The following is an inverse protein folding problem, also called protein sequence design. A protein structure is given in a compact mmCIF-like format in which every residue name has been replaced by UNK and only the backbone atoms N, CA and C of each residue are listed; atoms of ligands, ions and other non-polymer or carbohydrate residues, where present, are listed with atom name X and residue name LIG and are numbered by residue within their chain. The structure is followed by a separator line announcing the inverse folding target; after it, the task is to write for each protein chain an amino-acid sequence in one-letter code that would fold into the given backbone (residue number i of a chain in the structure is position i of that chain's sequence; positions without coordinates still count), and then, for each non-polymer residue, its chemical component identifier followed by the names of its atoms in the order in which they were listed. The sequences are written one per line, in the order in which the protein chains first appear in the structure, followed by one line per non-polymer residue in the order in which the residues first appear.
data_IF_484466908561
#
_entry.id   IF_484466908561
#
_cell.length_a   1.000
_cell.length_b   1.000
_cell.length_c   1.000
_cell.angle_alpha   90.00
_cell.angle_beta   90.00
_cell.angle_gamma   90.00
#
_symmetry.space_group_name_H-M   'P 1'
#
loop_
_entity.id
_entity.type
_entity.pdbx_description
1 polymer ?
#
# COMPACT_ATOMS: atom_id res chain seq x y z
N UNK A 1 14.63 1.03 11.91
CA UNK A 1 13.67 -0.15 11.10
C UNK A 1 14.22 -0.32 9.65
N UNK A 2 13.54 -1.55 9.15
CA UNK A 2 13.86 -2.07 7.78
C UNK A 2 12.36 -2.02 6.63
N UNK A 3 12.52 -1.59 6.06
CA UNK A 3 11.16 -1.88 4.80
C UNK A 3 12.13 -2.68 3.47
N UNK A 4 11.47 -3.64 3.46
CA UNK A 4 11.79 -4.42 2.08
C UNK A 4 10.87 -4.36 0.79
N UNK A 5 11.63 -4.05 -0.42
CA UNK A 5 10.56 -3.64 -1.68
C UNK A 5 10.91 -4.74 -2.39
N UNK A 6 9.55 -5.20 -3.40
CA UNK A 6 10.44 -5.93 -4.15
C UNK A 6 9.55 -4.63 -5.39
N UNK A 7 10.37 -4.31 -6.50
CA UNK A 7 10.11 -3.91 -8.05
C UNK A 7 9.75 -4.60 -9.08
N UNK A 8 8.34 -5.09 -9.29
CA UNK A 8 7.97 -6.17 -10.60
C UNK A 8 7.77 -5.46 -11.76
N UNK A 9 8.30 -5.91 -12.86
CA UNK A 9 8.22 -5.50 -13.96
C UNK A 9 7.39 -6.74 -14.60
N UNK A 10 6.19 -6.55 -14.97
CA UNK A 10 4.97 -7.19 -15.91
C UNK A 10 4.94 -6.70 -17.47
N UNK A 11 4.63 -7.81 -18.28
CA UNK A 11 3.96 -7.25 -19.15
C UNK A 11 2.51 -7.59 -19.08
N UNK A 12 1.34 -7.04 -19.82
CA UNK A 12 0.21 -6.82 -19.54
C UNK A 12 -0.09 -7.55 -20.51
N UNK A 13 -1.02 -8.67 -20.12
CA UNK A 13 -1.70 -9.86 -21.18
C UNK A 13 -3.27 -9.23 -21.79
N UNK A 14 -3.35 -8.29 -21.35
CA UNK A 14 -5.11 -8.07 -21.68
C UNK A 14 -5.36 -6.47 -21.77
N UNK A 15 -6.08 -5.82 -22.16
CA UNK A 15 -6.25 -4.39 -21.31
C UNK A 15 -7.30 -4.50 -20.26
N UNK A 16 -6.62 -3.28 -19.52
CA UNK A 16 -6.79 -3.04 -18.15
C UNK A 16 -7.11 -1.59 -17.88
N UNK A 17 -8.42 -1.40 -17.89
CA UNK A 17 -8.97 -0.49 -17.22
C UNK A 17 -8.45 0.59 -16.13
N UNK A 18 -8.09 1.61 -15.76
CA UNK A 18 -7.22 2.37 -14.64
C UNK A 18 -8.31 1.86 -13.23
N UNK A 19 -9.60 2.18 -13.32
CA UNK A 19 -10.22 1.72 -12.10
C UNK A 19 -9.80 0.33 -11.71
N UNK A 20 -9.68 -0.56 -12.78
CA UNK A 20 -9.31 -2.07 -12.17
C UNK A 20 -8.08 -2.19 -11.85
N UNK A 21 -7.15 -1.53 -11.89
CA UNK A 21 -5.68 -1.98 -11.93
C UNK A 21 -5.30 -2.49 -10.35
N UNK A 22 -5.72 -1.78 -9.64
CA UNK A 22 -5.55 -2.23 -7.96
C UNK A 22 -6.07 -3.81 -7.97
N UNK A 23 -7.69 -3.73 -8.32
CA UNK A 23 -8.01 -5.42 -7.46
C UNK A 23 -7.81 -6.44 -8.95
N UNK A 24 -6.80 -5.92 -9.99
CA UNK A 24 -6.14 -7.58 -10.68
C UNK A 24 -5.13 -7.61 -10.29
N UNK A 25 -4.15 -6.49 -9.85
CA UNK A 25 -2.58 -6.68 -9.16
C UNK A 25 -3.16 -7.63 -7.41
N UNK A 26 -4.14 -6.41 -6.67
CA UNK A 26 -4.32 -7.45 -5.33
C UNK A 26 -4.78 -9.30 -5.88
N UNK A 27 -5.81 -8.93 -6.89
CA UNK A 27 -6.12 -10.81 -7.11
C UNK A 27 -5.04 -11.41 -7.83
N UNK A 28 -3.52 -10.95 -8.72
CA UNK A 28 -2.59 -11.68 -8.82
C UNK A 28 -1.48 -11.55 -7.55
N UNK A 29 -1.49 -11.22 -6.86
CA UNK A 29 -0.66 -11.30 -5.29
C UNK A 29 -1.35 -12.48 -4.56
N UNK A 30 -2.80 -12.14 -4.42
CA UNK A 30 -3.94 -13.56 -3.82
C UNK A 30 -3.26 -14.89 -4.63
N UNK A 31 -3.09 -14.95 -5.77
CA UNK A 31 -2.72 -15.64 -6.23
C UNK A 31 -1.62 -16.57 -6.23
N UNK A 32 -0.72 -15.24 -5.94
CA UNK A 32 0.81 -15.79 -5.69
C UNK A 32 0.90 -16.47 -4.17
N UNK A 33 0.20 -16.15 -3.25
CA UNK A 33 0.07 -16.37 -2.22
C UNK A 33 -0.29 -17.85 -1.87
N UNK A 34 -1.14 -18.12 -2.70
CA UNK A 34 -1.72 -19.76 -2.74
C UNK A 34 -0.74 -20.76 -2.80
N UNK A 35 0.16 -20.54 -3.86
CA UNK A 35 1.47 -21.09 -4.64
C UNK A 35 2.49 -21.32 -2.93
N UNK A 36 2.19 -21.04 -1.83
CA UNK A 36 3.32 -21.53 -0.48
C UNK A 36 2.12 -21.69 0.79
N UNK A 37 2.72 -22.65 1.49
CA UNK A 37 1.54 -22.65 2.64
C UNK A 37 1.45 -21.91 3.33
N UNK A 38 2.84 -21.26 4.13
CA UNK A 38 2.81 -20.06 5.01
C UNK A 38 1.68 -18.83 4.19
N UNK A 39 1.98 -18.59 3.33
CA UNK A 39 1.13 -17.28 2.57
C UNK A 39 -0.29 -17.84 2.70
N UNK A 40 -0.81 -18.61 1.87
CA UNK A 40 -1.94 -19.41 2.31
C UNK A 40 -2.43 -19.28 3.24
N UNK A 41 -2.14 -20.20 4.91
CA UNK A 41 -2.46 -19.92 5.55
C UNK A 41 -2.95 -18.11 5.94
N UNK A 42 -1.55 -17.38 6.31
CA UNK A 42 -1.83 -16.07 6.36
C UNK A 42 -2.84 -15.09 5.44
N UNK A 43 -2.70 -15.80 4.21
CA UNK A 43 -4.18 -15.36 3.14
C UNK A 43 -5.41 -15.14 3.97
N UNK A 44 -6.11 -16.67 4.56
CA UNK A 44 -6.83 -16.78 4.87
C UNK A 44 -7.51 -16.11 6.40
N UNK A 45 -6.32 -15.68 7.14
CA UNK A 45 -6.37 -15.12 8.41
C UNK A 45 -7.48 -13.58 8.32
N UNK A 46 -8.27 -13.34 9.33
CA UNK A 46 -8.79 -11.98 8.89
C UNK A 46 -8.08 -11.06 9.52
N UNK A 47 -6.70 -10.68 9.41
CA UNK A 47 -6.18 -10.08 10.16
C UNK A 47 -5.41 -9.17 8.80
N UNK A 48 -4.71 -8.02 9.12
CA UNK A 48 -3.48 -6.75 8.74
C UNK A 48 -2.91 -7.77 8.32
N UNK A 49 -2.56 -8.26 7.21
CA UNK A 49 -1.65 -8.61 6.29
C UNK A 49 -0.29 -8.01 6.23
N UNK A 50 0.60 -8.41 6.20
CA UNK A 50 1.88 -7.12 6.64
C UNK A 50 2.60 -6.58 5.23
N UNK A 51 1.71 -6.17 4.10
CA UNK A 51 2.31 -5.94 3.20
C UNK A 51 1.60 -5.01 2.34
N UNK A 52 2.00 -3.99 1.51
CA UNK A 52 1.15 -3.14 0.53
C UNK A 52 1.98 -3.05 -0.92
N UNK A 53 1.08 -2.28 -2.08
CA UNK A 53 1.21 -2.30 -3.29
C UNK A 53 1.18 -1.40 -3.68
N UNK A 54 2.00 -0.57 -4.75
CA UNK A 54 1.35 0.39 -5.82
C UNK A 54 0.93 0.33 -6.81
N UNK A 55 0.02 0.70 -7.49
CA UNK A 55 -0.42 0.80 -8.90
C UNK A 55 0.80 0.94 -9.58
N UNK A 56 0.28 0.18 -11.36
CA UNK A 56 1.12 0.66 -12.31
C UNK A 56 1.95 1.99 -12.72
N UNK A 57 3.44 1.79 -13.32
CA UNK A 57 3.91 2.72 -13.80
C UNK A 57 4.86 2.34 -15.03
N UNK A 58 4.69 3.34 -16.18
CA UNK A 58 3.91 4.57 -15.72
C UNK A 58 2.69 4.24 -15.59
N UNK A 59 1.69 5.51 -15.00
CA UNK A 59 0.21 5.51 -15.59
C UNK A 59 -0.33 6.46 -16.76
N UNK A 60 -1.34 5.95 -17.34
CA UNK A 60 -2.11 5.90 -18.56
C UNK A 60 -2.68 7.13 -18.19
N UNK A 61 -2.80 7.97 -18.05
CA UNK A 61 -3.21 9.03 -17.72
C UNK A 61 -4.42 9.81 -18.73
N UNK A 62 -4.16 9.85 -19.66
CA UNK A 62 -4.41 9.97 -20.84
C UNK A 62 -5.54 9.35 -21.53
N UNK A 63 -4.87 8.02 -21.82
CA UNK A 63 -6.10 6.66 -22.36
C UNK A 63 -6.92 6.27 -20.91
N UNK A 64 -6.82 6.36 -20.12
CA UNK A 64 -6.89 5.20 -19.11
C UNK A 64 -7.43 3.66 -18.87
N UNK A 65 -6.06 3.32 -20.37
CA UNK A 65 -6.03 1.88 -20.27
C UNK A 65 -4.83 1.46 -20.50
N UNK A 66 -4.24 0.47 -19.55
CA UNK A 66 -3.45 -0.16 -19.13
C UNK A 66 -2.94 -1.20 -20.52
N UNK A 67 -2.20 -0.89 -21.81
CA UNK A 67 -2.59 -2.16 -22.89
C UNK A 67 -2.16 -3.29 -22.88
N UNK A 68 -2.44 -4.32 -23.26
CA UNK A 68 -2.04 -5.59 -24.10
C UNK A 68 -0.89 -5.24 -24.64
N UNK A 69 0.45 -6.18 -24.13
CA UNK A 69 1.49 -6.08 -24.38
C UNK A 69 2.44 -5.36 -24.29
N UNK A 70 1.96 -4.03 -23.52
CA UNK A 70 2.86 -3.68 -22.92
C UNK A 70 3.62 -3.68 -21.43
N UNK A 71 4.64 -2.89 -21.21
CA UNK A 71 5.44 -3.67 -19.92
C UNK A 71 5.20 -2.19 -19.03
N UNK A 72 5.33 -2.71 -17.40
CA UNK A 72 4.47 -1.55 -16.28
C UNK A 72 5.15 -2.14 -15.34
N UNK A 73 5.61 -1.58 -14.07
CA UNK A 73 6.22 -1.39 -13.08
C UNK A 73 5.23 -1.60 -11.96
N UNK A 74 5.45 -2.47 -10.79
CA UNK A 74 4.46 -2.04 -9.48
C UNK A 74 5.56 -2.74 -8.57
N UNK A 75 5.06 -2.03 -7.12
CA UNK A 75 6.13 -2.20 -6.08
C UNK A 75 5.51 -2.78 -5.00
N UNK A 76 5.96 -3.80 -4.20
CA UNK A 76 5.41 -4.48 -3.02
C UNK A 76 6.31 -4.48 -2.25
N UNK A 77 5.89 -3.99 -0.58
CA UNK A 77 6.60 -3.48 0.21
C UNK A 77 5.92 -4.37 1.95
N UNK A 78 6.84 -4.47 2.39
CA UNK A 78 6.24 -5.48 3.63
C UNK A 78 8.02 -5.10 4.78
N UNK A 79 7.55 -5.15 6.15
CA UNK A 79 8.15 -5.22 7.07
C UNK A 79 8.96 -6.33 7.37
N UNK A 80 8.46 -7.44 7.24
CA UNK A 80 8.54 -8.78 7.22
C UNK A 80 9.50 -9.17 6.00
N UNK A 81 10.88 -9.86 6.22
CA UNK A 81 12.12 -10.08 4.70
C UNK A 81 11.10 -11.26 4.51
N UNK A 82 10.81 -12.54 5.38
CA UNK A 82 10.45 -13.45 5.09
C UNK A 82 9.21 -13.72 3.93
N UNK A 83 8.19 -12.82 4.35
CA UNK A 83 7.38 -12.39 3.31
C UNK A 83 7.56 -11.94 1.85
N UNK A 84 8.59 -11.01 2.15
CA UNK A 84 9.37 -10.53 0.33
C UNK A 84 9.71 -11.56 -0.35
N UNK A 85 10.50 -12.79 0.71
CA UNK A 85 11.71 -13.69 0.22
C UNK A 85 10.30 -14.65 -0.50
N UNK A 86 9.44 -15.03 -0.06
CA UNK A 86 8.33 -15.91 0.18
C UNK A 86 7.97 -15.18 -1.52
N UNK A 87 7.32 -14.22 -1.43
CA UNK A 87 6.42 -13.31 -2.54
C UNK A 87 7.44 -13.29 -4.04
N UNK A 88 8.72 -13.39 -4.02
CA UNK A 88 9.68 -12.53 -4.78
C UNK A 88 9.41 -14.76 -5.74
N UNK A 89 9.71 -15.31 -4.57
CA UNK A 89 9.71 -16.71 -5.42
C UNK A 89 7.92 -17.28 -5.64
N UNK A 90 7.00 -16.88 -5.49
CA UNK A 90 5.57 -16.92 -5.98
C UNK A 90 5.59 -16.22 -6.82
N UNK A 91 5.89 -15.06 -7.19
CA UNK A 91 5.72 -13.60 -8.36
C UNK A 91 6.53 -14.39 -9.80
N UNK A 92 7.95 -15.42 -9.34
CA UNK A 92 8.49 -15.86 -10.69
C UNK A 92 7.82 -17.10 -11.14
N UNK A 93 7.05 -17.92 -10.63
CA UNK A 93 6.47 -18.77 -10.87
C UNK A 93 4.61 -18.83 -11.30
N UNK A 94 4.15 -17.50 -10.76
CA UNK A 94 2.75 -17.21 -11.05
C UNK A 94 2.48 -17.53 -12.35
N UNK A 95 1.65 -18.07 -13.02
CA UNK A 95 1.08 -18.00 -14.58
C UNK A 95 -0.42 -17.24 -14.09
N UNK A 96 -0.63 -16.07 -14.89
CA UNK A 96 -1.62 -15.31 -14.56
C UNK A 96 -1.95 -14.83 -16.14
N UNK A 97 -3.79 -14.72 -16.46
CA UNK A 97 -3.90 -14.60 -17.64
C UNK A 97 -4.09 -12.92 -17.80
N UNK A 98 -3.97 -12.54 -16.69
CA UNK A 98 -3.82 -10.73 -16.70
C UNK A 98 -2.47 -10.13 -16.83
N UNK A 99 -1.12 -11.06 -16.69
CA UNK A 99 0.33 -10.60 -16.15
C UNK A 99 0.57 -11.49 -16.60
N UNK A 100 2.25 -11.33 -17.17
CA UNK A 100 3.27 -11.91 -16.87
C UNK A 100 4.50 -11.56 -16.39
N UNK A 101 5.07 -12.00 -15.46
CA UNK A 101 5.72 -11.53 -14.42
C UNK A 101 7.33 -11.69 -15.38
N UNK A 102 7.90 -10.50 -15.95
CA UNK A 102 9.33 -10.27 -16.94
C UNK A 102 10.54 -10.15 -16.06
N UNK A 103 10.75 -9.26 -14.42
CA UNK A 103 11.95 -8.84 -13.84
C UNK A 103 11.43 -8.57 -12.47
N UNK A 104 12.02 -8.82 -11.29
CA UNK A 104 11.88 -9.16 -10.07
C UNK A 104 12.85 -7.80 -9.47
N UNK A 105 13.28 -6.86 -9.00
CA UNK A 105 14.29 -6.62 -8.32
C UNK A 105 13.63 -6.00 -6.84
N UNK A 106 15.18 -6.52 -5.94
CA UNK A 106 14.78 -6.14 -4.67
C UNK A 106 15.37 -5.11 -3.83
N UNK A 107 14.86 -4.44 -3.08
CA UNK A 107 15.67 -3.42 -2.78
C UNK A 107 15.28 -3.12 -0.79
N UNK A 108 16.11 -2.55 -0.33
CA UNK A 108 16.04 -2.76 1.03
C UNK A 108 16.07 -0.81 1.75
N UNK A 109 14.74 -0.56 2.22
CA UNK A 109 14.72 0.79 2.83
C UNK A 109 15.21 0.60 4.50
N UNK A 110 16.44 1.75 4.61
CA UNK A 110 16.19 1.51 6.29
C UNK A 110 17.35 2.66 6.45
N UNK A 111 17.77 2.78 7.88
CA UNK A 111 18.27 3.87 8.51
C UNK A 111 18.65 5.53 8.01
N UNK A 112 17.63 5.26 7.41
CA UNK A 112 17.45 6.95 6.62
C UNK A 112 16.20 7.97 7.88
N UNK A 113 16.47 8.84 8.07
CA UNK A 113 14.82 10.10 8.51
C UNK A 113 14.07 9.66 7.51
N UNK A 114 12.82 9.51 7.82
CA UNK A 114 11.75 10.02 6.76
C UNK A 114 10.97 11.24 7.28
N UNK A 115 11.48 11.92 6.29
CA UNK A 115 10.87 13.44 6.72
C UNK A 115 9.26 13.86 6.19
N UNK A 116 9.29 13.17 4.72
CA UNK A 116 7.50 13.03 4.32
C UNK A 116 7.65 11.96 3.70
N UNK A 117 6.24 11.40 3.92
CA UNK A 117 5.22 10.23 3.06
C UNK A 117 4.26 11.14 2.37
N UNK A 118 4.54 10.51 1.00
CA UNK A 118 3.33 11.08 -0.06
C UNK A 118 2.37 10.01 -0.71
N UNK A 119 1.47 9.93 -0.22
CA UNK A 119 0.11 8.77 -0.94
C UNK A 119 0.23 8.63 -2.58
N UNK A 120 0.55 7.52 -3.16
CA UNK A 120 0.57 7.66 -4.80
C UNK A 120 -0.96 6.81 -4.88
N UNK A 121 -1.28 5.86 -3.67
CA UNK A 121 -2.51 5.60 -3.90
C UNK A 121 -3.68 5.76 -2.95
N UNK A 122 -4.98 6.25 -3.22
CA UNK A 122 -5.94 7.27 -2.32
C UNK A 122 -5.44 5.92 -0.87
N UNK A 123 -5.61 7.11 0.18
CA UNK A 123 -5.89 6.73 2.07
C UNK A 123 -7.31 6.08 2.26
N UNK A 124 -7.62 5.41 1.99
CA UNK A 124 -9.09 5.07 2.65
C UNK A 124 -9.10 5.13 4.15
N UNK A 125 -10.07 6.11 4.67
CA UNK A 125 -10.76 5.83 5.99
C UNK A 125 -11.97 5.86 5.86
N UNK A 126 -12.80 4.68 7.11
CA UNK A 126 -13.96 4.62 6.94
C UNK A 126 -14.55 5.50 8.44
N UNK A 127 -15.11 5.88 8.51
CA UNK A 127 -15.98 6.36 9.79
C UNK A 127 -17.68 6.19 9.89
N UNK A 128 -18.02 5.09 10.76
CA UNK A 128 -19.52 4.88 11.51
C UNK A 128 -19.90 3.95 10.12
N UNK A 129 -19.15 3.03 9.03
CA UNK A 129 -19.49 2.56 7.91
C UNK A 129 -19.29 3.22 6.60
N UNK A 130 -19.04 4.60 6.51
CA UNK A 130 -18.93 5.80 5.80
C UNK A 130 -17.75 5.65 4.86
N UNK A 131 -17.28 6.46 4.35
CA UNK A 131 -15.80 6.96 3.82
C UNK A 131 -16.14 8.27 4.36
N UNK A 132 -15.10 8.92 4.74
CA UNK A 132 -14.48 9.95 5.42
C UNK A 132 -14.41 10.69 3.95
N UNK A 133 -14.77 11.98 4.18
CA UNK A 133 -14.72 13.30 2.86
C UNK A 133 -14.06 14.30 3.24
N UNK A 134 -13.90 15.36 2.38
CA UNK A 134 -12.74 16.66 2.83
C UNK A 134 -13.80 17.85 2.97
N UNK A 135 -14.98 17.48 2.51
CA UNK A 135 -16.14 18.89 2.31
C UNK A 135 -16.70 18.51 4.05
N UNK A 136 -17.02 17.50 4.26
CA UNK A 136 -17.40 17.18 6.12
C UNK A 136 -16.44 16.66 6.82
N UNK A 137 -15.67 16.44 6.87
CA UNK A 137 -14.52 16.26 7.58
C UNK A 137 -13.82 16.52 8.56
N UNK A 138 -14.13 15.89 9.86
CA UNK A 138 -13.18 16.46 10.77
C UNK A 138 -11.73 15.45 10.81
N UNK A 139 -11.03 16.54 10.25
CA UNK A 139 -9.37 16.55 9.73
C UNK A 139 -8.66 15.82 10.98
N UNK A 140 -8.70 16.60 12.07
CA UNK A 140 -8.37 15.97 13.74
C UNK A 140 -9.04 14.35 13.74
N UNK A 141 -10.06 13.93 13.29
CA UNK A 141 -10.27 12.60 13.19
C UNK A 141 -9.71 11.75 12.53
N UNK A 142 -9.70 12.04 11.18
CA UNK A 142 -8.83 11.68 9.87
C UNK A 142 -7.55 11.39 10.41
N UNK A 143 -6.75 12.38 10.95
CA UNK A 143 -5.38 11.93 11.81
C UNK A 143 -5.29 10.80 12.73
N UNK A 144 -6.06 11.43 13.26
CA UNK A 144 -6.62 10.17 14.51
C UNK A 144 -6.71 8.22 14.25
N UNK A 145 -7.73 8.66 12.96
CA UNK A 145 -8.08 7.50 12.16
C UNK A 145 -6.40 6.77 11.43
N UNK A 146 -5.63 7.98 10.94
CA UNK A 146 -4.48 7.43 10.19
C UNK A 146 -3.52 6.85 11.79
N UNK A 147 -3.06 7.89 12.68
CA UNK A 147 -2.48 7.08 13.70
C UNK A 147 -2.34 5.69 14.38
N UNK A 148 -3.87 5.60 14.49
CA UNK A 148 -4.47 4.40 15.30
C UNK A 148 -3.97 2.97 14.22
N UNK A 149 -4.50 3.70 13.20
CA UNK A 149 -4.21 2.46 12.00
C UNK A 149 -2.45 1.94 11.94
N UNK A 150 -1.76 2.58 12.15
CA UNK A 150 -0.53 2.48 12.47
C UNK A 150 0.34 1.83 13.12
N UNK A 151 -0.55 2.34 14.64
CA UNK A 151 0.07 2.00 15.36
C UNK A 151 -0.51 0.35 15.88
N UNK A 152 -1.42 0.37 15.47
CA UNK A 152 -2.02 -1.30 15.12
C UNK A 152 -0.92 -2.01 14.29
N UNK A 153 -1.09 -2.05 13.10
CA UNK A 153 -0.03 -2.47 12.31
C UNK A 153 1.30 -2.44 12.71
N UNK A 154 1.76 -1.64 13.54
CA UNK A 154 3.49 -1.79 14.33
C UNK A 154 2.85 -2.45 15.34
N UNK A 155 2.07 -2.90 16.07
CA UNK A 155 1.56 -3.77 17.15
C UNK A 155 1.37 -5.71 16.76
N UNK A 156 0.64 -5.39 15.33
CA UNK A 156 1.39 -6.79 14.84
C UNK A 156 2.16 -7.40 14.35
N UNK A 157 2.79 -6.37 13.83
CA UNK A 157 4.64 -6.52 13.38
C UNK A 157 5.20 -6.83 14.26
N UNK A 158 5.17 -6.53 15.23
CA UNK A 158 6.22 -6.37 16.29
C UNK A 158 5.59 -6.60 18.05
N UNK A 159 4.37 -6.69 18.13
CA UNK A 159 3.89 -6.99 19.28
C UNK A 159 4.16 -6.17 20.55
N UNK A 160 4.69 -5.08 19.96
CA UNK A 160 5.08 -3.84 20.83
C UNK A 160 3.78 -2.65 20.73
N UNK A 161 3.57 -2.45 21.87
CA UNK A 161 2.87 -0.53 21.97
C UNK A 161 3.53 0.42 21.63
N UNK A 162 3.36 0.99 20.68
CA UNK A 162 3.96 2.74 20.65
C UNK A 162 2.67 3.85 21.42
N UNK A 163 2.95 4.28 22.29
CA UNK A 163 1.99 4.86 22.91
C UNK A 163 2.06 6.40 23.30
N UNK A 164 1.18 7.74 23.58
CA UNK A 164 1.50 8.74 23.28
C UNK A 164 2.53 9.31 22.52
N UNK A 165 2.54 9.20 21.72
CA UNK A 165 3.40 9.36 20.21
C UNK A 165 2.19 9.70 19.60
N UNK A 166 2.46 11.37 18.54
CA UNK A 166 1.58 11.48 17.16
C UNK A 166 2.91 11.52 16.48
N UNK A 167 2.69 10.98 15.48
CA UNK A 167 3.68 10.83 14.10
C UNK A 167 3.75 12.08 13.02
N UNK A 168 2.09 12.09 12.80
CA UNK A 168 1.98 13.32 12.21
C UNK A 168 2.10 14.55 12.31
N UNK A 169 2.75 15.34 11.68
CA UNK A 169 3.30 16.35 12.20
C UNK A 169 2.47 17.51 11.59
N UNK A 170 2.36 17.26 10.57
CA UNK A 170 1.23 18.29 9.91
C UNK A 170 0.82 16.90 8.43
N UNK A 171 -0.30 17.32 7.78
CA UNK A 171 -1.16 16.46 6.48
C UNK A 171 -1.67 17.41 5.90
N UNK A 172 -1.29 17.03 4.58
CA UNK A 172 -2.02 18.26 3.09
C UNK A 172 -2.52 17.09 2.62
N UNK A 173 -3.85 17.82 1.82
CA UNK A 173 -4.40 16.92 1.33
C UNK A 173 -3.91 16.95 -0.19
N UNK A 174 -3.72 16.29 -1.35
CA UNK A 174 -3.13 16.30 -2.60
C UNK A 174 -3.91 16.00 -3.85
N UNK A 175 -5.51 15.99 -3.39
CA UNK A 175 -6.60 15.72 -4.32
C UNK A 175 -7.57 16.93 -3.88
N UNK A 176 -7.77 18.00 -4.31
CA UNK A 176 -9.63 18.61 -4.65
C UNK A 176 -11.24 17.63 -4.19
N UNK A 177 -10.80 16.27 -4.66
CA UNK A 177 -12.62 15.42 -4.79
C UNK A 177 -11.21 14.38 -4.67
N UNK A 178 -12.46 13.64 -3.89
CA UNK A 178 -12.24 12.25 -3.07
C UNK A 178 -11.96 11.47 -4.40
N UNK A 179 -10.88 10.25 -4.38
CA UNK A 179 -10.70 9.72 -5.31
C UNK A 179 -11.03 8.31 -5.09
N UNK A 180 -12.02 7.40 -6.42
CA UNK A 180 -12.88 6.04 -6.14
C UNK A 180 -11.64 5.16 -6.91
N UNK A 181 -12.04 4.03 -5.95
CA UNK A 181 -10.94 2.56 -6.31
C UNK A 181 -12.26 2.09 -6.55
N UNK A 182 -12.13 0.75 -7.65
CA UNK A 182 -13.40 -0.02 -7.72
C UNK A 182 -12.76 -1.01 -6.65
N UNK A 183 -13.66 -1.82 -5.94
CA UNK A 183 -13.47 -2.64 -5.15
C UNK A 183 -14.62 -4.42 -5.00
N UNK A 184 -14.76 -5.08 -5.61
CA UNK A 184 -15.31 -6.10 -5.67
C UNK A 184 -17.31 -5.59 -6.09
N UNK A 185 -16.99 -4.40 -7.13
CA UNK A 185 -18.22 -3.93 -7.88
C UNK A 185 -18.92 -2.80 -6.58
N UNK A 186 -17.80 -2.19 -5.74
CA UNK A 186 -18.50 -1.28 -5.06
C UNK A 186 -17.40 -0.10 -5.76
N UNK A 187 -17.36 1.14 -5.02
CA UNK A 187 -16.80 2.28 -5.22
C UNK A 187 -16.10 3.31 -3.91
N UNK A 188 -15.03 2.40 -3.72
CA UNK A 188 -14.40 3.15 -2.25
C UNK A 188 -13.40 4.43 -2.14
N UNK A 189 -13.93 5.50 -1.30
CA UNK A 189 -13.82 6.70 -1.61
C UNK A 189 -12.39 7.05 -0.54
N UNK A 190 -11.16 7.92 -1.01
CA UNK A 190 -10.27 8.03 -0.96
C UNK A 190 -9.46 8.99 -0.98
N UNK A 191 -8.72 9.96 -0.12
CA UNK A 191 -7.79 11.17 -0.39
C UNK A 191 -6.27 10.79 -0.33
N UNK A 192 -5.76 11.20 -1.65
CA UNK A 192 -4.18 11.23 -1.56
C UNK A 192 -3.81 12.39 -0.52
N UNK A 193 -2.68 12.46 0.63
CA UNK A 193 -2.02 13.19 1.25
C UNK A 193 -0.56 13.21 0.88
N UNK A 194 -0.58 14.04 1.65
CA UNK A 194 1.19 14.47 2.16
C UNK A 194 1.51 14.20 3.68
N UNK A 195 2.02 14.16 4.05
CA UNK A 195 2.71 13.41 5.57
C UNK A 195 3.49 14.55 5.90
N UNK A 196 4.36 15.22 7.40
CA UNK A 196 5.18 15.76 7.44
C UNK A 196 5.33 14.67 8.63
N UNK A 197 6.49 14.54 8.96
CA UNK A 197 6.80 12.99 9.92
C UNK A 197 7.54 13.85 11.29
N UNK A 198 7.11 13.61 12.12
CA UNK A 198 8.63 13.98 13.02
C UNK A 198 9.71 12.93 13.13
N UNK A 199 10.54 13.58 14.05
CA UNK A 199 11.89 13.19 14.13
C UNK A 199 12.41 12.02 15.46
N UNK A 200 11.42 12.32 15.91
CA UNK A 200 11.52 11.21 17.27
C UNK A 200 11.44 9.86 16.81
N UNK A 201 12.05 9.06 17.70
CA UNK A 201 12.01 7.09 17.29
C UNK A 201 10.86 6.66 16.80
N UNK A 202 10.12 7.10 17.83
CA UNK A 202 8.84 6.36 17.94
C UNK A 202 8.12 7.11 16.52
N UNK A 203 7.81 8.09 16.59
CA UNK A 203 7.21 8.95 14.88
C UNK A 203 8.26 7.83 13.78
N UNK A 204 9.28 7.93 13.78
CA UNK A 204 10.17 7.26 12.59
C UNK A 204 9.61 5.75 12.41
N UNK A 205 9.70 4.70 13.82
CA UNK A 205 9.03 3.81 13.99
C UNK A 205 7.94 3.28 13.44
N UNK A 206 6.61 4.90 13.48
CA UNK A 206 5.63 4.37 12.60
C UNK A 206 5.54 5.36 11.22
N UNK A 207 6.68 6.01 11.12
CA UNK A 207 6.26 5.89 9.26
C UNK A 207 7.10 5.35 8.82
N UNK A 208 7.81 4.35 9.11
CA UNK A 208 8.59 3.35 8.77
C UNK A 208 7.63 2.37 8.45
N UNK A 209 6.71 1.94 9.45
CA UNK A 209 5.32 0.81 9.10
C UNK A 209 4.59 1.53 8.28
N UNK A 210 4.10 2.71 8.07
CA UNK A 210 3.16 3.44 7.17
C UNK A 210 4.01 2.93 5.89
N UNK A 211 5.05 3.03 5.29
CA UNK A 211 5.89 3.16 4.19
C UNK A 211 6.13 1.51 3.98
N UNK A 212 5.99 0.48 5.03
CA UNK A 212 5.92 -1.10 4.53
C UNK A 212 4.04 -1.50 4.40
N UNK A 213 3.44 -0.82 5.27
CA UNK A 213 2.00 -1.54 5.15
C UNK A 213 1.32 -0.32 5.09
N UNK A 214 1.55 0.62 3.88
CA UNK A 214 0.52 1.67 3.95
C UNK A 214 0.07 2.45 4.85
N UNK A 215 -0.82 3.88 4.54
CA UNK A 215 -1.44 4.41 5.61
C UNK A 215 -3.11 4.17 5.58
N UNK A 216 -4.19 3.89 6.73
CA UNK A 216 -4.91 3.42 6.57
C UNK A 216 -5.63 2.40 5.87
N UNK A 217 -6.89 1.95 5.43
CA UNK A 217 -7.34 0.65 5.19
C UNK A 217 -7.09 -0.03 4.02
N UNK A 218 -7.11 -0.89 3.56
CA UNK A 218 -7.37 -2.15 2.74
C UNK A 218 -5.50 -2.09 1.85
N UNK A 219 -5.12 -1.75 2.79
CA UNK A 219 -3.15 -1.61 1.58
C UNK A 219 -3.18 -3.34 1.37
N UNK A 220 -3.37 -4.43 2.00
CA UNK A 220 -3.06 -5.68 1.06
C UNK A 220 -3.84 -6.44 -0.15
N UNK A 221 -5.05 -5.31 0.35
CA UNK A 221 -6.31 -5.56 -0.92
C UNK A 221 -6.77 -4.75 -1.80
N UNK A 222 -6.03 -3.74 -2.18
CA UNK A 222 -6.13 -2.66 -3.12
C UNK A 222 -4.80 -1.89 -3.05
N UNK A 223 -3.65 -2.30 -2.84
CA UNK A 223 -2.80 -0.95 -2.31
C UNK A 223 -2.84 0.42 -1.52
N UNK A 224 -3.94 0.54 -1.04
CA UNK A 224 -4.45 1.54 -0.43
C UNK A 224 -3.59 2.17 0.57
N UNK A 225 -3.65 3.77 0.14
CA UNK A 225 -2.49 4.11 0.79
C UNK A 225 -1.11 4.21 0.93
N UNK A 226 -0.49 3.83 -0.18
CA UNK A 226 0.64 3.32 -0.60
C UNK A 226 1.62 4.28 -0.87
N UNK A 227 2.56 4.63 0.25
CA UNK A 227 2.97 6.37 -0.17
C UNK A 227 4.67 6.07 -0.29
N UNK A 228 5.29 6.47 -0.80
CA UNK A 228 6.53 6.90 -0.66
C UNK A 228 7.37 7.72 -0.23
N UNK A 229 8.85 7.39 0.24
CA UNK A 229 9.09 8.77 1.02
C UNK A 229 10.11 9.43 0.15
N UNK A 230 10.15 10.67 1.42
CA UNK A 230 11.43 12.03 0.83
C UNK A 230 11.99 11.57 2.24
N UNK A 231 13.18 11.53 2.38
CA UNK A 231 14.57 11.11 3.06
C UNK A 231 15.23 12.26 3.61
N UNK A 232 16.02 12.49 4.67
CA UNK A 232 16.85 13.46 5.16
C UNK A 232 18.01 13.02 4.24
#
# INVERSE_FOLDING_TARGET
MECYELTVTVMVKQNIYFQNVQEKIGAYLNRCMLMDETLKEMHGRREVKPYTFSGFYPVESKTKVYKAGAIYVFRIRSLQKEFIDKMERCLRKQKSDDFQCIAIEKRKHGNRVIQELYSVIPVIVTVDGKPWLQEDGDVDLFIKRLQANVEKKYYDAYGKKIENTQFIQRLEFMNQKPMAISYKGVRLLGNKVKITVNSDEDSQKLAYTALGNSLGEKGSSLGGGFCFANFA
#
